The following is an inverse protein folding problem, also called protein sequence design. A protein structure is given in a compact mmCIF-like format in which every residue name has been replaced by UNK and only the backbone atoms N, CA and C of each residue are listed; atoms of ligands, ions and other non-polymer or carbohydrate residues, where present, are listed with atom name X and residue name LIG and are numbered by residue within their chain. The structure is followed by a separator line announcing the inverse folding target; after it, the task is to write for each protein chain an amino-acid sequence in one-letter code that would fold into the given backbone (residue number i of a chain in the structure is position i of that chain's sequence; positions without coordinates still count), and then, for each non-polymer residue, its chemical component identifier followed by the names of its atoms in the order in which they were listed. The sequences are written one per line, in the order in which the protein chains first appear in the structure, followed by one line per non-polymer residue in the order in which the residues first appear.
data_IF_661467519067
#
_entry.id   IF_661467519067
#
_cell.length_a   1.000
_cell.length_b   1.000
_cell.length_c   1.000
_cell.angle_alpha   90.00
_cell.angle_beta   90.00
_cell.angle_gamma   90.00
#
_symmetry.space_group_name_H-M   'P 1'
#
loop_
_entity.id
_entity.type
_entity.pdbx_description
1 polymer ?
#
# COMPACT_ATOMS: atom_id res chain seq x y z
N UNK A 1 8.06 58.70 -5.01
CA UNK A 1 7.20 59.31 -5.96
C UNK A 1 6.57 58.85 -6.95
N UNK A 2 5.25 58.91 -7.66
CA UNK A 2 4.34 59.18 -7.09
C UNK A 2 3.30 58.24 -7.15
N UNK A 3 2.23 58.82 -5.76
CA UNK A 3 1.01 58.17 -5.76
C UNK A 3 -0.19 59.01 -5.97
N UNK A 4 -1.42 58.69 -5.83
CA UNK A 4 -2.49 58.38 -7.47
C UNK A 4 -3.50 59.49 -7.28
N UNK A 5 -4.94 59.29 -7.58
CA UNK A 5 -5.55 59.43 -7.03
C UNK A 5 -6.90 58.12 -7.68
N UNK A 6 -7.64 57.43 -6.96
CA UNK A 6 -9.12 57.93 -6.10
C UNK A 6 -9.99 58.74 -6.92
N UNK A 7 -11.09 58.63 -6.86
CA UNK A 7 -12.10 57.88 -6.08
C UNK A 7 -13.52 58.51 -6.14
N UNK A 8 -14.45 57.38 -5.44
CA UNK A 8 -16.14 57.83 -5.12
C UNK A 8 -17.20 57.65 -6.70
N UNK A 9 -18.50 57.08 -6.25
CA UNK A 9 -19.16 57.52 -4.66
C UNK A 9 -20.41 56.40 -4.80
N UNK A 10 -20.45 55.34 -4.02
CA UNK A 10 -21.79 55.36 -2.38
C UNK A 10 -22.94 55.18 -3.54
N UNK A 11 -23.92 54.63 -2.33
CA UNK A 11 -24.56 54.92 -1.59
C UNK A 11 -25.60 53.28 -0.99
N UNK A 12 -24.90 53.05 0.34
CA UNK A 12 -25.29 53.03 1.49
C UNK A 12 -26.93 52.56 1.44
N UNK A 13 -26.94 51.80 2.51
CA UNK A 13 -28.18 51.53 3.73
C UNK A 13 -29.91 51.38 3.00
N UNK A 14 -30.18 49.90 3.57
CA UNK A 14 -30.54 49.99 5.20
C UNK A 14 -31.43 48.72 5.58
N UNK A 15 -31.00 47.96 6.23
CA UNK A 15 -31.34 47.09 7.33
C UNK A 15 -32.28 47.75 8.55
N UNK A 16 -32.82 47.05 9.32
CA UNK A 16 -34.18 46.93 9.68
C UNK A 16 -35.05 47.56 10.73
N UNK A 17 -36.01 47.34 11.32
CA UNK A 17 -36.11 46.56 12.17
C UNK A 17 -37.02 45.54 12.66
N UNK A 18 -37.06 44.70 13.53
CA UNK A 18 -38.13 43.44 14.21
C UNK A 18 -39.51 44.60 14.93
N UNK A 19 -40.43 43.81 14.82
CA UNK A 19 -41.31 44.07 15.86
C UNK A 19 -42.06 42.70 16.35
N UNK A 20 -41.33 42.31 17.60
CA UNK A 20 -42.35 42.10 18.39
C UNK A 20 -43.22 43.32 19.29
N UNK A 21 -44.76 42.72 19.60
CA UNK A 21 -44.86 43.03 20.72
C UNK A 21 -46.54 43.11 21.09
N UNK A 22 -47.21 42.39 22.38
CA UNK A 22 -48.35 41.89 22.63
C UNK A 22 -49.30 42.42 22.54
N UNK A 23 -50.60 41.72 23.19
CA UNK A 23 -51.97 42.22 23.89
C UNK A 23 -53.14 42.48 22.71
N UNK A 24 -54.13 42.00 22.90
CA UNK A 24 -54.84 41.77 24.18
C UNK A 24 -56.12 41.24 23.75
N UNK A 25 -57.06 40.62 24.80
CA UNK A 25 -57.78 39.58 25.11
C UNK A 25 -59.77 40.00 24.42
N UNK A 26 -60.33 38.53 24.26
CA UNK A 26 -61.87 38.83 25.05
C UNK A 26 -62.93 37.98 24.12
N UNK A 27 -63.11 36.53 24.26
CA UNK A 27 -64.29 37.02 25.43
C UNK A 27 -64.68 35.36 25.34
N UNK A 28 -64.59 34.82 26.53
CA UNK A 28 -65.55 33.41 26.67
C UNK A 28 -66.76 33.12 26.15
N UNK A 29 -66.25 31.52 25.44
CA UNK A 29 -67.73 30.89 25.76
C UNK A 29 -67.45 29.73 26.36
N UNK A 30 -67.98 29.89 27.82
CA UNK A 30 -68.33 28.66 28.96
C UNK A 30 -69.27 27.44 28.45
N UNK A 31 -68.49 26.34 28.13
CA UNK A 31 -69.76 25.28 28.42
C UNK A 31 -69.38 24.23 29.39
N UNK A 32 -70.57 23.51 30.23
CA UNK A 32 -71.10 23.02 31.03
C UNK A 32 -69.71 21.78 31.40
N UNK A 33 -69.71 21.61 33.11
CA UNK A 33 -68.81 20.87 33.29
C UNK A 33 -69.15 19.43 33.68
N UNK A 34 -68.90 18.29 32.44
CA UNK A 34 -69.58 17.33 32.14
C UNK A 34 -68.19 16.77 32.71
N UNK A 35 -68.09 16.29 34.22
CA UNK A 35 -67.98 14.73 34.80
C UNK A 35 -67.59 13.97 33.97
N UNK A 36 -66.08 13.85 33.62
CA UNK A 36 -65.00 12.23 33.20
C UNK A 36 -63.47 12.70 33.36
N UNK A 37 -63.30 13.63 33.98
CA UNK A 37 -61.68 13.69 34.77
C UNK A 37 -60.58 12.54 34.25
N UNK A 38 -61.03 11.35 34.93
CA UNK A 38 -60.55 9.83 35.12
C UNK A 38 -60.36 9.30 33.90
N UNK A 39 -60.86 9.03 32.49
CA UNK A 39 -60.58 8.56 31.61
C UNK A 39 -59.43 9.18 30.79
N UNK A 40 -59.61 10.80 30.74
CA UNK A 40 -58.45 11.14 29.53
C UNK A 40 -56.90 11.42 30.18
N UNK A 41 -57.11 11.00 31.41
CA UNK A 41 -55.59 10.80 32.11
C UNK A 41 -55.10 9.49 31.88
N UNK A 42 -55.47 8.50 31.94
CA UNK A 42 -55.42 7.65 31.74
C UNK A 42 -54.60 7.12 30.07
N UNK A 43 -55.49 7.48 28.76
CA UNK A 43 -55.20 7.82 27.83
C UNK A 43 -54.11 8.43 27.56
N UNK A 44 -53.93 9.49 28.24
CA UNK A 44 -52.80 10.19 27.87
C UNK A 44 -51.17 9.46 28.73
N UNK A 45 -51.62 8.43 29.76
CA UNK A 45 -50.48 7.80 30.21
C UNK A 45 -50.02 6.36 29.49
N UNK A 46 -51.30 5.46 28.76
CA UNK A 46 -50.82 4.77 27.82
C UNK A 46 -50.29 5.15 26.86
N UNK A 47 -50.69 6.14 25.67
CA UNK A 47 -49.42 6.88 25.04
C UNK A 47 -48.15 6.85 25.16
N UNK A 48 -47.97 7.47 26.88
CA UNK A 48 -46.35 7.94 26.70
C UNK A 48 -46.00 6.52 27.20
N UNK A 49 -46.39 5.52 27.52
CA UNK A 49 -45.83 4.07 27.91
C UNK A 49 -45.92 3.50 26.67
N UNK A 50 -46.52 3.31 25.34
CA UNK A 50 -46.01 2.59 24.43
C UNK A 50 -45.54 3.59 23.50
N UNK A 51 -45.34 4.93 23.52
CA UNK A 51 -43.96 5.64 23.15
C UNK A 51 -43.27 5.33 23.72
N UNK A 52 -42.66 5.45 24.89
CA UNK A 52 -41.61 4.78 25.61
C UNK A 52 -41.25 3.77 25.33
N UNK A 53 -42.01 2.53 25.07
CA UNK A 53 -41.61 1.15 24.58
C UNK A 53 -41.25 1.40 23.20
N UNK A 54 -41.63 1.73 22.10
CA UNK A 54 -41.62 2.09 20.30
C UNK A 54 -39.93 2.04 20.64
N UNK A 55 -39.72 3.46 21.64
CA UNK A 55 -38.18 4.17 21.79
C UNK A 55 -37.39 3.37 22.05
N UNK A 56 -37.93 2.41 23.21
CA UNK A 56 -36.86 1.86 23.81
C UNK A 56 -36.74 0.06 22.33
N UNK A 57 -37.43 0.09 22.50
CA UNK A 57 -37.80 -0.78 21.12
C UNK A 57 -37.03 -0.65 19.73
N UNK A 58 -37.20 0.51 19.37
CA UNK A 58 -36.11 1.22 18.16
C UNK A 58 -34.84 1.79 18.42
N UNK A 59 -34.02 1.94 19.59
CA UNK A 59 -32.76 2.29 20.19
C UNK A 59 -32.14 1.02 20.38
N UNK A 60 -33.28 -0.54 21.01
CA UNK A 60 -32.47 -1.73 21.16
C UNK A 60 -32.16 -2.51 19.51
N UNK A 61 -32.66 -2.19 18.56
CA UNK A 61 -32.76 -2.49 16.94
C UNK A 61 -31.46 -1.99 16.36
N UNK A 62 -31.75 -0.38 16.92
CA UNK A 62 -30.72 0.45 16.34
C UNK A 62 -28.96 -0.13 17.12
N UNK A 63 -28.66 -0.26 18.43
CA UNK A 63 -27.92 -0.77 19.22
C UNK A 63 -27.53 -1.84 18.45
N UNK A 64 -28.20 -2.86 18.30
CA UNK A 64 -28.21 -4.15 17.66
C UNK A 64 -26.96 -4.20 15.88
N UNK A 65 -27.96 -3.61 15.30
CA UNK A 65 -27.85 -2.91 13.90
C UNK A 65 -26.39 -2.42 14.25
N UNK A 66 -26.02 -1.26 14.87
CA UNK A 66 -24.76 -0.69 14.77
C UNK A 66 -23.71 -1.56 15.20
N UNK A 67 -24.13 -2.35 16.21
CA UNK A 67 -23.00 -3.63 16.68
C UNK A 67 -22.50 -4.59 15.94
N UNK A 68 -23.57 -5.25 14.96
CA UNK A 68 -23.31 -5.43 13.54
C UNK A 68 -22.78 -5.32 12.74
N UNK A 69 -22.65 -3.97 12.70
CA UNK A 69 -22.16 -3.16 11.43
C UNK A 69 -20.82 -3.12 11.76
N UNK A 70 -20.68 -2.46 12.66
CA UNK A 70 -19.30 -2.67 13.43
C UNK A 70 -18.04 -3.74 13.35
N UNK A 71 -18.60 -4.57 13.79
CA UNK A 71 -18.45 -6.22 13.85
C UNK A 71 -17.93 -6.94 12.58
N UNK A 72 -19.09 -6.28 11.72
CA UNK A 72 -18.59 -6.78 10.27
C UNK A 72 -17.51 -5.95 9.90
N UNK A 73 -17.86 -4.80 9.60
CA UNK A 73 -16.31 -3.93 9.65
C UNK A 73 -15.47 -4.55 9.75
N UNK A 74 -14.76 -4.71 11.11
CA UNK A 74 -13.41 -5.25 11.62
C UNK A 74 -13.46 -6.79 10.89
N UNK A 75 -14.63 -7.40 10.62
CA UNK A 75 -14.13 -9.14 10.34
C UNK A 75 -13.72 -8.74 8.84
N UNK A 76 -14.50 -7.83 7.65
CA UNK A 76 -13.84 -7.25 6.96
C UNK A 76 -12.46 -7.03 6.59
N UNK A 77 -12.09 -5.69 7.63
CA UNK A 77 -10.72 -5.40 7.64
C UNK A 77 -9.79 -6.67 8.10
N UNK A 78 -9.96 -7.13 9.41
CA UNK A 78 -9.37 -8.43 9.52
C UNK A 78 -8.71 -9.54 8.37
N UNK A 79 -10.05 -10.05 7.68
CA UNK A 79 -10.10 -10.39 6.46
C UNK A 79 -9.28 -9.98 5.38
N UNK A 80 -9.02 -8.66 5.51
CA UNK A 80 -8.25 -8.22 4.49
C UNK A 80 -6.64 -8.06 4.43
N UNK A 81 -6.28 -7.53 6.31
CA UNK A 81 -5.55 -7.78 6.82
C UNK A 81 -4.52 -9.14 6.40
N UNK A 82 -5.25 -10.65 6.82
CA UNK A 82 -5.00 -11.64 6.93
C UNK A 82 -5.07 -11.97 5.63
N UNK A 83 -5.25 -11.74 4.40
CA UNK A 83 -5.23 -11.69 2.67
C UNK A 83 -4.04 -11.28 2.93
N UNK A 84 -3.96 -10.14 2.86
CA UNK A 84 -3.01 -9.59 2.40
C UNK A 84 -1.06 -10.35 3.06
N UNK A 85 -0.91 -10.82 4.64
CA UNK A 85 -0.39 -11.08 5.43
C UNK A 85 0.52 -12.94 4.43
N UNK A 86 -0.81 -13.16 3.72
CA UNK A 86 -0.88 -14.61 3.68
C UNK A 86 -0.02 -14.60 1.93
N UNK A 87 -0.83 -13.39 1.43
CA UNK A 87 -0.68 -13.44 -0.25
C UNK A 87 1.04 -13.06 -0.17
N UNK A 88 1.88 -13.10 0.68
CA UNK A 88 3.47 -11.95 0.74
C UNK A 88 3.42 -10.75 0.04
N UNK A 89 2.27 -10.18 -0.28
CA UNK A 89 2.78 -8.87 -0.87
C UNK A 89 3.17 -7.90 0.37
N UNK A 90 3.38 -8.09 1.64
CA UNK A 90 4.21 -7.28 2.22
C UNK A 90 5.59 -8.24 3.13
N UNK A 91 5.64 -9.27 2.48
CA UNK A 91 6.98 -9.92 3.07
C UNK A 91 8.08 -9.83 2.63
N UNK A 92 9.27 -9.14 2.86
CA UNK A 92 10.08 -8.75 1.93
C UNK A 92 11.46 -10.38 1.98
N UNK A 93 11.79 -10.22 1.37
CA UNK A 93 12.39 -11.90 0.60
C UNK A 93 13.99 -11.25 0.88
N UNK A 94 14.82 -12.20 2.06
CA UNK A 94 15.74 -11.90 2.62
C UNK A 94 17.14 -13.12 1.49
N UNK A 95 16.66 -14.31 1.57
CA UNK A 95 17.69 -14.71 0.81
C UNK A 95 16.58 -15.90 -0.09
N UNK A 96 17.40 -16.26 -1.22
CA UNK A 96 16.81 -17.40 -2.49
C UNK A 96 15.98 -18.24 -1.84
N UNK A 97 16.40 -19.03 -0.55
CA UNK A 97 16.01 -19.64 0.09
C UNK A 97 14.60 -20.13 0.58
N UNK A 98 14.06 -18.56 1.24
CA UNK A 98 13.09 -18.19 1.49
C UNK A 98 12.08 -18.27 0.47
N UNK A 99 12.06 -17.99 -0.94
CA UNK A 99 11.41 -17.83 -2.07
C UNK A 99 11.00 -18.94 -2.50
N UNK A 100 9.56 -19.95 -2.09
CA UNK A 100 9.00 -20.47 -2.85
C UNK A 100 9.11 -21.00 -3.92
N UNK A 101 9.02 -22.73 -4.51
CA UNK A 101 9.31 -23.01 -5.62
C UNK A 101 8.31 -22.70 -6.48
N UNK A 102 7.28 -22.28 -5.92
CA UNK A 102 6.05 -21.98 -6.68
C UNK A 102 6.04 -20.80 -7.68
N UNK A 103 6.79 -19.93 -6.70
CA UNK A 103 7.02 -18.24 -7.50
C UNK A 103 8.12 -18.60 -8.76
N UNK A 104 9.09 -19.45 -8.57
CA UNK A 104 10.08 -20.12 -9.63
C UNK A 104 9.09 -20.26 -11.09
N UNK A 105 8.05 -21.48 -10.35
CA UNK A 105 7.43 -22.30 -11.53
C UNK A 105 6.19 -21.61 -12.23
N UNK A 106 5.87 -20.23 -11.32
CA UNK A 106 5.41 -18.87 -12.27
C UNK A 106 5.63 -18.06 -12.76
N UNK A 107 7.39 -17.98 -12.93
CA UNK A 107 8.13 -17.16 -13.34
C UNK A 107 7.68 -15.24 -12.61
N UNK A 108 7.64 -15.70 -10.95
CA UNK A 108 7.34 -14.15 -10.77
C UNK A 108 8.21 -13.09 -10.53
N UNK A 109 7.30 -11.63 -10.86
CA UNK A 109 8.15 -11.05 -11.13
C UNK A 109 8.48 -10.12 -10.09
N UNK A 110 9.66 -10.02 -9.02
CA UNK A 110 9.69 -8.79 -8.10
C UNK A 110 10.78 -7.85 -8.40
N UNK A 111 10.63 -6.67 -7.58
CA UNK A 111 11.09 -5.24 -7.80
C UNK A 111 12.14 -5.37 -6.98
N UNK A 112 13.28 -4.88 -7.07
CA UNK A 112 14.69 -4.92 -6.31
C UNK A 112 15.48 -3.70 -6.82
N UNK A 113 16.21 -3.67 -5.92
CA UNK A 113 17.73 -2.49 -5.87
C UNK A 113 18.68 -3.09 -5.92
N UNK A 114 19.76 -3.01 -7.10
CA UNK A 114 21.14 -3.52 -6.92
C UNK A 114 21.70 -3.23 -5.62
N UNK A 115 22.64 -3.99 -5.00
CA UNK A 115 23.75 -3.22 -3.87
C UNK A 115 25.05 -3.52 -4.24
N UNK A 116 25.41 -4.74 -4.93
CA UNK A 116 26.79 -4.69 -5.60
C UNK A 116 26.79 -6.27 -6.19
N UNK A 117 28.10 -6.40 -7.02
CA UNK A 117 28.52 -7.21 -7.82
C UNK A 117 29.44 -8.15 -6.57
N UNK A 118 29.13 -9.42 -6.61
CA UNK A 118 30.04 -10.69 -5.83
C UNK A 118 31.39 -10.47 -6.60
N UNK A 119 32.55 -10.31 -5.52
CA UNK A 119 34.06 -10.23 -6.03
C UNK A 119 34.20 -11.77 -6.12
N UNK A 120 33.82 -12.36 -5.80
CA UNK A 120 34.11 -14.30 -6.01
C UNK A 120 33.65 -14.76 -7.48
N UNK A 121 32.61 -14.42 -8.08
CA UNK A 121 31.80 -14.38 -9.16
C UNK A 121 31.29 -13.37 -9.78
N UNK A 122 31.46 -12.87 -10.48
CA UNK A 122 31.12 -11.34 -11.28
C UNK A 122 29.80 -11.77 -11.39
N UNK A 123 29.54 -13.15 -12.14
CA UNK A 123 27.60 -13.08 -12.49
C UNK A 123 26.93 -12.99 -11.69
N UNK A 124 26.86 -12.85 -10.22
CA UNK A 124 26.21 -12.48 -9.34
C UNK A 124 25.94 -11.88 -8.68
N UNK A 125 24.95 -10.80 -8.72
CA UNK A 125 24.61 -9.57 -8.09
C UNK A 125 23.76 -9.79 -6.71
N UNK A 126 24.32 -8.86 -5.41
CA UNK A 126 22.95 -8.84 -4.16
C UNK A 126 22.28 -7.71 -4.72
N UNK A 127 20.94 -8.38 -4.62
CA UNK A 127 20.21 -7.21 -5.17
C UNK A 127 18.97 -7.06 -3.50
N UNK A 128 18.45 -6.43 -3.24
CA UNK A 128 17.46 -5.58 -2.30
C UNK A 128 15.99 -5.75 -2.79
N UNK A 129 14.88 -6.65 -2.03
CA UNK A 129 13.69 -6.68 -2.57
C UNK A 129 12.89 -5.82 -1.80
N UNK A 130 11.85 -5.13 -2.51
CA UNK A 130 11.33 -3.68 -2.06
C UNK A 130 10.09 -4.10 -2.83
N UNK A 131 9.56 -5.01 -1.78
CA UNK A 131 7.84 -4.93 -1.71
C UNK A 131 7.31 -3.47 -2.02
N UNK A 132 5.93 -3.97 -2.71
CA UNK A 132 5.08 -2.76 -3.51
C UNK A 132 4.60 -1.93 -2.26
N UNK A 133 3.99 -2.25 -1.22
CA UNK A 133 2.75 -1.91 0.25
C UNK A 133 4.53 -1.42 0.43
N UNK A 134 5.76 -2.00 0.99
CA UNK A 134 6.51 -1.19 1.83
C UNK A 134 6.98 0.24 0.85
N UNK A 135 6.81 -0.26 -0.35
CA UNK A 135 7.45 1.15 -1.36
C UNK A 135 6.10 2.26 -0.93
N UNK A 136 5.04 2.27 -0.95
CA UNK A 136 3.82 2.91 -1.66
C UNK A 136 3.65 3.75 -0.30
N UNK A 137 3.39 2.88 0.96
CA UNK A 137 3.14 3.28 2.16
C UNK A 137 4.04 3.38 2.97
N UNK A 138 5.12 2.50 3.33
CA UNK A 138 5.91 2.73 4.34
C UNK A 138 7.15 3.76 3.87
N UNK A 139 7.17 4.25 2.69
CA UNK A 139 8.60 5.01 1.91
C UNK A 139 9.39 4.08 2.29
N UNK A 140 9.75 2.69 1.49
CA UNK A 140 10.83 1.80 1.94
C UNK A 140 12.52 2.59 1.39
N UNK A 141 13.23 3.33 2.60
CA UNK A 141 14.48 3.99 2.33
C UNK A 141 15.26 2.25 2.42
N UNK A 142 16.10 2.42 1.56
CA UNK A 142 17.16 1.17 1.80
C UNK A 142 17.68 1.42 3.23
N UNK A 143 17.84 -0.03 4.06
CA UNK A 143 18.53 -0.02 5.22
C UNK A 143 20.25 0.55 5.20
N UNK A 144 20.31 2.08 6.22
CA UNK A 144 21.55 2.53 5.88
C UNK A 144 23.00 1.63 6.32
N UNK A 145 22.73 0.80 7.04
CA UNK A 145 23.21 -0.72 7.31
C UNK A 145 23.67 -1.41 5.85
N UNK A 146 22.98 -1.23 4.64
CA UNK A 146 23.20 -2.02 3.43
C UNK A 146 23.56 -0.74 2.68
N UNK A 147 23.92 0.65 3.16
CA UNK A 147 24.81 1.51 2.32
C UNK A 147 26.51 1.43 2.98
N UNK A 148 26.87 1.65 1.56
CA UNK A 148 28.47 1.57 1.35
C UNK A 148 29.29 1.25 2.42
N UNK A 149 29.83 0.41 2.86
CA UNK A 149 31.03 0.15 3.91
C UNK A 149 30.34 -0.25 5.28
N UNK A 150 29.27 -1.00 5.53
CA UNK A 150 28.63 -1.57 6.65
C UNK A 150 28.85 -2.71 6.71
N UNK A 151 29.40 -3.78 7.69
CA UNK A 151 29.48 -5.19 7.82
C UNK A 151 28.03 -5.89 7.44
N UNK A 152 27.71 -6.03 6.07
CA UNK A 152 26.53 -5.85 5.94
C UNK A 152 26.76 -7.88 5.90
N UNK A 153 25.56 -7.92 6.58
CA UNK A 153 25.42 -9.34 6.71
C UNK A 153 24.90 -9.93 5.66
N UNK A 154 25.66 -11.12 4.51
CA UNK A 154 24.62 -10.98 3.77
C UNK A 154 23.47 -12.00 3.81
N UNK A 155 23.07 -12.21 4.76
CA UNK A 155 21.49 -12.70 5.37
C UNK A 155 20.07 -11.84 5.11
N UNK A 156 20.47 -10.40 4.16
CA UNK A 156 19.77 -9.49 3.71
C UNK A 156 19.42 -9.23 2.15
N UNK A 157 20.10 -10.10 1.47
CA UNK A 157 19.86 -9.64 0.00
C UNK A 157 20.15 -11.06 -0.86
N UNK A 158 19.35 -10.70 -2.05
CA UNK A 158 19.10 -11.88 -2.86
C UNK A 158 20.49 -11.81 -3.64
N UNK A 159 20.94 -13.57 -3.75
CA UNK A 159 21.83 -13.30 -4.80
C UNK A 159 21.01 -13.70 -5.96
N UNK A 160 21.44 -12.80 -7.22
CA UNK A 160 20.63 -13.48 -8.00
C UNK A 160 21.62 -13.42 -9.57
N UNK A 161 21.36 -14.08 -10.32
CA UNK A 161 22.50 -14.65 -11.08
C UNK A 161 21.36 -13.88 -12.90
N UNK A 162 22.19 -13.39 -13.88
CA UNK A 162 21.41 -13.34 -15.22
C UNK A 162 21.75 -14.21 -15.40
N UNK A 163 20.01 -14.68 -16.90
CA UNK A 163 19.99 -15.66 -17.52
C UNK A 163 20.87 -15.84 -18.94
N UNK A 164 21.76 -16.70 -19.42
CA UNK A 164 22.21 -16.89 -20.58
C UNK A 164 23.53 -15.93 -20.71
N UNK A 165 24.13 -15.25 -19.58
CA UNK A 165 25.56 -14.24 -19.69
C UNK A 165 26.09 -14.77 -18.69
N UNK A 166 27.73 -15.02 -18.66
CA UNK A 166 29.03 -14.81 -18.20
C UNK A 166 29.18 -13.17 -18.12
N UNK A 167 29.29 -12.71 -17.40
CA UNK A 167 29.77 -11.54 -16.80
C UNK A 167 31.69 -11.41 -16.52
N UNK A 168 31.97 -10.41 -16.77
CA UNK A 168 33.23 -10.34 -16.93
C UNK A 168 33.51 -9.50 -15.14
N UNK A 169 34.62 -9.58 -14.84
CA UNK A 169 35.26 -8.56 -14.21
C UNK A 169 35.50 -7.26 -14.08
N UNK A 170 35.61 -6.69 -15.36
CA UNK A 170 35.90 -5.15 -15.87
C UNK A 170 34.37 -4.69 -15.52
N UNK A 171 33.25 -5.56 -15.40
CA UNK A 171 31.70 -4.52 -15.57
C UNK A 171 31.74 -4.04 -13.69
N UNK A 172 32.71 -4.22 -12.55
CA UNK A 172 32.12 -4.00 -11.50
C UNK A 172 32.02 -2.23 -11.21
N UNK A 173 32.77 -1.46 -12.22
CA UNK A 173 33.10 -0.04 -11.94
C UNK A 173 31.64 0.77 -12.93
N UNK A 174 31.58 -0.17 -13.93
CA UNK A 174 30.52 0.27 -14.94
C UNK A 174 29.12 -0.40 -13.59
N UNK A 175 28.85 -1.29 -13.39
CA UNK A 175 27.36 -1.50 -12.47
C UNK A 175 27.49 -0.92 -11.47
N UNK A 176 28.56 -0.59 -10.86
CA UNK A 176 28.51 0.49 -9.99
C UNK A 176 27.95 2.34 -10.22
N UNK A 177 28.43 1.95 -11.11
CA UNK A 177 28.24 3.67 -11.59
C UNK A 177 26.78 3.62 -11.85
N UNK A 178 25.86 2.77 -12.61
CA UNK A 178 24.85 2.94 -13.07
C UNK A 178 23.72 2.33 -12.53
N UNK A 179 23.83 1.38 -11.94
CA UNK A 179 22.90 0.39 -11.03
C UNK A 179 22.82 0.65 -9.90
N UNK A 180 24.27 0.88 -8.78
CA UNK A 180 24.33 0.60 -7.13
C UNK A 180 23.78 2.30 -6.97
N UNK A 181 24.86 2.73 -7.36
CA UNK A 181 24.77 4.48 -7.09
C UNK A 181 23.39 5.48 -7.51
N UNK A 182 22.85 5.41 -8.19
CA UNK A 182 21.72 5.66 -8.63
C UNK A 182 20.59 5.22 -8.21
N UNK A 183 20.52 3.76 -7.06
CA UNK A 183 19.58 3.59 -6.25
C UNK A 183 18.26 2.98 -6.99
N UNK A 184 18.61 2.65 -8.66
CA UNK A 184 17.68 2.90 -9.33
C UNK A 184 16.64 1.14 -9.17
N UNK A 185 15.20 1.50 -9.33
CA UNK A 185 14.65 0.05 -9.29
C UNK A 185 14.67 -0.70 -10.60
N UNK A 186 14.90 -2.46 -10.23
CA UNK A 186 15.27 -3.12 -11.25
C UNK A 186 13.93 -4.03 -11.34
N UNK A 187 13.41 -4.86 -12.46
CA UNK A 187 12.62 -6.08 -12.00
C UNK A 187 13.18 -7.27 -12.65
N UNK A 188 13.22 -8.05 -11.49
CA UNK A 188 13.59 -9.47 -11.95
C UNK A 188 12.85 -10.13 -11.99
N UNK A 189 12.59 -11.06 -12.88
CA UNK A 189 11.55 -12.38 -13.42
C UNK A 189 12.56 -13.23 -12.89
N UNK A 190 11.74 -14.40 -12.04
CA UNK A 190 12.43 -15.64 -11.43
C UNK A 190 12.45 -16.76 -12.50
N UNK A 191 13.88 -17.27 -12.68
CA UNK A 191 13.00 -18.27 -13.59
C UNK A 191 13.77 -20.34 -12.80
N UNK A 192 14.62 -19.75 -11.92
CA UNK A 192 15.36 -21.08 -11.42
C UNK A 192 16.49 -20.83 -10.31
N UNK A 193 16.19 -21.48 -8.67
CA UNK A 193 16.99 -21.60 -8.10
C UNK A 193 18.17 -22.90 -8.21
N UNK A 194 19.43 -22.18 -7.96
CA UNK A 194 20.38 -22.79 -8.05
C UNK A 194 20.92 -23.09 -6.52
N UNK A 195 20.99 -24.15 -5.99
CA UNK A 195 21.59 -24.41 -4.65
C UNK A 195 22.67 -25.83 -4.96
N UNK A 196 24.06 -25.34 -4.54
CA UNK A 196 24.86 -26.00 -4.85
C UNK A 196 25.00 -27.00 -3.12
N UNK A 197 25.18 -27.74 -2.79
CA UNK A 197 25.84 -28.07 -1.41
C UNK A 197 26.82 -27.77 -0.66
N UNK A 198 26.14 -26.66 0.41
CA UNK A 198 27.44 -26.14 1.02
C UNK A 198 27.68 -24.45 0.52
N UNK A 199 27.11 -24.08 -0.47
CA UNK A 199 27.30 -22.98 -1.01
C UNK A 199 25.98 -21.80 -1.09
N UNK A 200 25.65 -20.63 -1.54
CA UNK A 200 25.05 -19.66 -0.64
C UNK A 200 23.64 -20.01 -2.20
N UNK A 201 22.56 -19.86 -1.92
CA UNK A 201 21.35 -20.56 -2.84
C UNK A 201 21.49 -19.27 -3.63
N UNK A 202 21.46 -19.76 -5.63
CA UNK A 202 21.52 -18.50 -6.11
C UNK A 202 20.22 -18.03 -6.93
N UNK A 203 19.20 -17.31 -7.33
CA UNK A 203 18.66 -17.30 -8.13
C UNK A 203 18.99 -17.27 -9.79
N UNK A 204 18.42 -17.50 -10.87
CA UNK A 204 18.72 -17.28 -11.99
C UNK A 204 17.74 -16.47 -12.44
N UNK A 205 17.70 -15.37 -12.93
CA UNK A 205 16.41 -14.53 -13.69
C UNK A 205 16.73 -13.58 -14.85
N UNK A 206 15.78 -13.36 -15.04
CA UNK A 206 15.85 -12.16 -16.43
C UNK A 206 15.39 -10.96 -15.89
N UNK A 207 16.58 -9.80 -16.14
CA UNK A 207 16.60 -8.26 -15.23
C UNK A 207 15.86 -7.77 -15.92
N UNK A 208 14.53 -6.81 -16.44
CA UNK A 208 14.15 -5.40 -17.03
C UNK A 208 14.10 -4.41 -16.24
N UNK A 209 15.31 -3.38 -16.99
CA UNK A 209 15.65 -2.28 -16.75
C UNK A 209 14.70 -1.16 -16.96
N UNK A 210 13.52 -0.56 -16.19
CA UNK A 210 12.87 0.43 -16.53
C UNK A 210 13.74 2.06 -16.58
N UNK A 211 13.99 1.83 -17.87
CA UNK A 211 14.26 3.23 -19.14
C UNK A 211 13.08 3.04 -19.90
N UNK A 212 12.34 4.58 -19.88
CA UNK A 212 11.62 5.05 -20.74
C UNK A 212 12.53 5.72 -22.30
N UNK A 213 12.05 5.55 -23.45
CA UNK A 213 10.49 4.82 -24.12
C UNK A 213 10.56 3.26 -24.27
N UNK A 214 11.77 2.53 -23.98
CA UNK A 214 11.83 1.38 -24.37
C UNK A 214 12.78 0.60 -23.41
N UNK A 215 11.88 -0.05 -22.37
CA UNK A 215 12.35 -1.15 -21.80
C UNK A 215 13.75 -1.71 -22.08
N UNK A 216 15.03 -1.47 -21.05
CA UNK A 216 16.14 -2.54 -21.56
C UNK A 216 16.39 -4.05 -20.98
N UNK A 217 16.88 -4.97 -21.18
CA UNK A 217 17.04 -6.16 -20.58
C UNK A 217 18.72 -5.40 -19.76
N UNK A 218 18.99 -6.34 -18.60
CA UNK A 218 20.39 -5.79 -18.02
C UNK A 218 21.43 -6.60 -18.75
N UNK A 219 20.84 -8.00 -19.29
CA UNK A 219 21.77 -8.77 -19.52
C UNK A 219 22.29 -8.51 -21.16
N UNK A 220 21.23 -7.51 -22.00
CA UNK A 220 22.20 -7.24 -23.40
C UNK A 220 22.35 -6.02 -23.07
N UNK A 221 22.06 -5.00 -22.04
CA UNK A 221 23.24 -4.07 -21.80
C UNK A 221 24.75 -4.71 -21.42
N UNK A 222 24.79 -5.40 -20.66
CA UNK A 222 25.92 -5.68 -20.32
C UNK A 222 26.76 -6.65 -21.43
N UNK A 223 25.85 -7.11 -22.13
CA UNK A 223 26.90 -7.59 -23.73
C UNK A 223 26.63 -6.70 -24.74
N UNK A 224 26.58 -5.61 -24.81
CA UNK A 224 26.44 -4.61 -25.94
C UNK A 224 27.42 -3.75 -25.39
N UNK A 225 27.93 -3.50 -24.15
CA UNK A 225 28.92 -2.76 -23.50
C UNK A 225 30.10 -3.73 -23.62
N UNK A 226 30.19 -4.85 -23.76
CA UNK A 226 31.39 -5.91 -24.02
C UNK A 226 31.77 -6.55 -22.51
N UNK A 227 30.66 -6.15 -21.64
CA UNK A 227 31.10 -6.35 -20.07
C UNK A 227 30.50 -8.32 -19.88
N UNK A 228 30.11 -9.20 -20.63
CA UNK A 228 29.29 -10.26 -20.71
C UNK A 228 29.48 -10.71 -22.16
N UNK A 229 30.04 -12.02 -22.29
CA UNK A 229 29.69 -12.79 -23.38
C UNK A 229 28.38 -13.70 -22.81
N UNK A 230 27.59 -14.04 -23.61
CA UNK A 230 26.63 -15.01 -23.98
C UNK A 230 26.67 -16.26 -23.86
N UNK A 231 25.84 -16.98 -22.77
CA UNK A 231 26.68 -18.65 -23.04
C UNK A 231 25.74 -19.27 -22.86
N UNK A 232 25.30 -20.78 -24.18
CA UNK A 232 24.33 -21.50 -23.66
C UNK A 232 23.62 -22.30 -22.34
N UNK A 233 22.76 -21.66 -21.54
CA UNK A 233 22.12 -21.91 -20.06
C UNK A 233 20.86 -23.02 -20.93
N UNK A 234 20.76 -24.31 -21.09
CA UNK A 234 19.45 -24.97 -21.27
C UNK A 234 18.29 -25.26 -20.80
N UNK A 235 17.44 -24.55 -20.80
CA UNK A 235 15.97 -24.14 -20.42
C UNK A 235 15.37 -25.53 -19.96
N UNK A 236 15.79 -26.29 -20.71
CA UNK A 236 15.28 -28.10 -20.75
C UNK A 236 15.20 -28.06 -18.86
N UNK A 237 16.49 -27.79 -18.04
CA UNK A 237 16.96 -27.61 -16.89
C UNK A 237 16.00 -27.28 -15.91
N UNK A 238 15.39 -26.24 -16.18
CA UNK A 238 14.85 -25.17 -15.46
C UNK A 238 13.10 -25.22 -15.46
N UNK A 239 12.80 -26.10 -16.16
CA UNK A 239 11.27 -26.37 -15.86
C UNK A 239 10.63 -27.36 -14.86
N UNK A 240 11.95 -27.71 -13.87
CA UNK A 240 11.51 -28.55 -12.54
C UNK A 240 10.45 -28.12 -11.63
N UNK A 241 9.60 -26.98 -11.85
CA UNK A 241 8.40 -26.98 -11.59
C UNK A 241 7.11 -27.16 -11.62
N UNK A 242 6.92 -28.88 -11.99
CA UNK A 242 6.51 -29.68 -12.33
C UNK A 242 6.42 -30.75 -11.37
#
# INVERSE_FOLDING_TARGET
MEVPPASRESDADNEPPRKQVDSTAKTHAQLPPSSDSRSVEKDGDLRRQMGKLVVDTQQTIDSNLTLFRVGLMVTVVASIVTSVRLSGLLNRVNNVEEIPLWQFARRKKLRVRMIRQSRQDPSVFYVYHTPFVRRTVLQDVLPQSLTVGGNTKKKDLLAIRPFGVQVDESSEEWVWSNFVSSHRYMTIQLLQRISVEGSESVATCNIALRKLPLGGDFAQELVSHGFAECISENLENYDNGS
#
